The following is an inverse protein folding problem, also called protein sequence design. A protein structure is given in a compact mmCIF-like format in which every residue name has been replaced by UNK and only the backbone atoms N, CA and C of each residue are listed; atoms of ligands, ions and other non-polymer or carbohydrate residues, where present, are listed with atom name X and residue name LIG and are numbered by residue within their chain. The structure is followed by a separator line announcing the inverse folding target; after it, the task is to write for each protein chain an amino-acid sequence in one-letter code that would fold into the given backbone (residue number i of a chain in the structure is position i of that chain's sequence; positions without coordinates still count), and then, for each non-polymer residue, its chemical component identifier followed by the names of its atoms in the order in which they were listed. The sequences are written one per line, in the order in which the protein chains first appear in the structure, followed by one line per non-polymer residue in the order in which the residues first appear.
data_IF_990867174339
#
_entry.id   IF_990867174339
#
_cell.length_a   1.000
_cell.length_b   1.000
_cell.length_c   1.000
_cell.angle_alpha   90.00
_cell.angle_beta   90.00
_cell.angle_gamma   90.00
#
_symmetry.space_group_name_H-M   'P 1'
#
loop_
_entity.id
_entity.type
_entity.pdbx_description
1 polymer ?
#
# COMPACT_ATOMS: atom_id res chain seq x y z
N UNK A 1 -1.51 12.16 4.11
CA UNK A 1 -1.04 10.88 3.63
C UNK A 1 -1.07 10.56 1.97
N UNK A 2 -2.41 10.87 1.92
CA UNK A 2 -1.80 10.37 0.63
C UNK A 2 -1.58 11.88 -0.34
N UNK A 3 -1.42 13.03 0.35
CA UNK A 3 -0.02 14.26 -0.42
C UNK A 3 0.95 13.44 -0.09
N UNK A 4 1.50 12.30 0.68
CA UNK A 4 2.61 11.97 1.04
C UNK A 4 2.95 11.17 -0.29
N UNK A 5 1.56 10.40 -0.62
CA UNK A 5 2.04 9.14 -1.87
C UNK A 5 2.30 10.30 -2.71
N UNK A 6 1.89 11.03 -3.17
CA UNK A 6 1.76 12.09 -4.11
C UNK A 6 2.98 12.85 -4.49
N UNK A 7 4.11 13.56 -3.51
CA UNK A 7 5.37 13.95 -3.49
C UNK A 7 6.65 13.46 -3.14
N UNK A 8 6.03 11.35 -2.65
CA UNK A 8 7.09 11.11 -2.82
C UNK A 8 7.34 10.66 -4.10
N UNK A 9 8.95 10.49 -4.44
CA UNK A 9 9.59 10.37 -5.36
C UNK A 9 10.11 8.60 -5.31
N UNK A 10 10.45 8.57 -4.38
CA UNK A 10 10.16 6.44 -3.98
C UNK A 10 9.08 6.31 -2.97
N UNK A 11 8.61 4.85 -2.98
CA UNK A 11 7.42 4.20 -2.46
C UNK A 11 8.00 4.32 -1.19
N UNK A 12 9.69 3.56 -1.12
CA UNK A 12 10.12 3.31 0.37
C UNK A 12 10.28 5.03 1.56
N UNK A 13 10.25 6.18 0.60
CA UNK A 13 9.72 7.23 1.35
C UNK A 13 8.89 7.30 2.25
N UNK A 14 7.54 6.24 1.96
CA UNK A 14 5.98 5.91 2.65
C UNK A 14 6.10 5.11 3.84
N UNK A 15 5.72 6.58 4.53
CA UNK A 15 6.09 5.60 5.92
C UNK A 15 4.79 4.85 6.47
N UNK A 16 5.58 3.03 6.73
CA UNK A 16 4.79 1.87 6.79
C UNK A 16 4.04 1.16 5.58
N UNK A 17 4.81 1.74 4.82
CA UNK A 17 4.92 0.54 3.26
C UNK A 17 5.31 -0.55 3.42
N UNK A 18 5.31 -1.48 2.69
CA UNK A 18 5.80 -2.87 2.65
C UNK A 18 5.38 -3.59 1.47
N UNK A 19 6.12 -4.22 0.66
CA UNK A 19 6.18 -5.04 -0.72
C UNK A 19 5.33 -6.48 0.26
N UNK A 20 4.24 -6.81 -0.37
CA UNK A 20 3.41 -7.91 -0.26
C UNK A 20 4.48 -9.28 -1.04
N UNK A 21 4.80 -10.08 0.13
CA UNK A 21 5.73 -11.37 -0.15
C UNK A 21 4.65 -12.46 -1.35
N UNK A 22 5.45 -12.59 -2.62
CA UNK A 22 4.92 -13.35 -3.53
C UNK A 22 3.83 -12.85 -4.55
N UNK A 23 4.06 -11.41 -4.23
CA UNK A 23 3.64 -10.10 -5.40
C UNK A 23 4.68 -9.27 -5.95
N UNK A 24 4.64 -9.54 -7.39
CA UNK A 24 5.74 -8.41 -8.27
C UNK A 24 5.55 -7.20 -7.85
N UNK A 25 4.33 -6.55 -7.85
CA UNK A 25 3.69 -5.23 -7.38
C UNK A 25 2.91 -5.09 -6.47
N UNK A 26 2.48 -5.75 -5.72
CA UNK A 26 1.51 -5.38 -4.66
C UNK A 26 2.24 -4.92 -3.28
N UNK A 27 1.94 -3.67 -2.71
CA UNK A 27 2.31 -3.38 -1.68
C UNK A 27 1.01 -2.85 -0.14
N UNK A 28 1.66 -2.50 0.96
CA UNK A 28 0.60 -2.49 1.77
C UNK A 28 1.43 -1.42 2.51
N UNK A 29 0.34 -0.14 3.08
CA UNK A 29 0.49 0.89 4.05
C UNK A 29 -0.62 0.87 4.91
N UNK A 30 0.30 0.75 6.44
CA UNK A 30 0.08 0.56 7.79
C UNK A 30 -0.61 1.95 8.29
N UNK A 31 -1.68 2.01 8.99
CA UNK A 31 -2.22 3.08 9.20
C UNK A 31 -2.75 3.32 10.28
N UNK A 32 -2.59 2.70 11.61
CA UNK A 32 -3.09 3.06 12.89
C UNK A 32 -3.82 1.12 12.70
N UNK A 33 -5.04 1.15 12.62
CA UNK A 33 -5.59 -0.28 12.66
C UNK A 33 -6.42 -0.59 11.23
N UNK A 34 -5.76 0.12 10.36
CA UNK A 34 -6.25 0.31 8.73
C UNK A 34 -5.11 -0.10 8.01
N UNK A 35 -5.47 -0.80 6.72
CA UNK A 35 -4.23 -0.96 6.15
C UNK A 35 -4.86 -0.91 4.58
N UNK A 36 -4.14 -0.17 3.57
CA UNK A 36 -4.07 0.37 2.42
C UNK A 36 -3.43 -0.60 1.38
N UNK A 37 -4.32 -1.41 0.74
CA UNK A 37 -3.36 -2.37 -0.18
C UNK A 37 -3.40 -1.08 -1.89
N UNK A 38 -1.79 -1.65 -2.13
CA UNK A 38 -1.97 -1.20 -3.67
C UNK A 38 -1.14 -1.52 -4.50
N UNK A 39 -1.21 -1.24 -5.38
CA UNK A 39 -0.23 -1.56 -6.68
C UNK A 39 0.51 -0.64 -7.63
N UNK A 40 1.94 -0.84 -7.62
CA UNK A 40 2.63 0.03 -8.37
C UNK A 40 3.36 -1.15 -9.24
N UNK A 41 3.27 -0.09 -10.66
CA UNK A 41 3.11 -0.82 -11.82
C UNK A 41 3.66 0.25 -12.66
N UNK A 42 5.30 0.09 -13.46
CA UNK A 42 5.14 1.22 -14.69
C UNK A 42 5.30 2.75 -14.29
N UNK A 43 5.62 3.04 -12.93
CA UNK A 43 5.52 4.47 -12.30
C UNK A 43 3.74 4.73 -12.18
N UNK A 44 3.02 3.96 -11.99
CA UNK A 44 1.42 4.47 -11.90
C UNK A 44 1.35 4.19 -9.79
N UNK A 45 0.56 4.60 -9.33
CA UNK A 45 0.49 3.65 -7.75
C UNK A 45 -1.15 3.91 -8.01
N UNK A 46 -1.59 2.50 -8.00
CA UNK A 46 -2.96 2.29 -8.19
C UNK A 46 -3.32 1.98 -6.40
N UNK A 47 -4.14 2.80 -6.09
CA UNK A 47 -4.69 2.40 -4.37
C UNK A 47 -6.41 1.23 -4.62
N UNK A 48 -5.79 -0.26 -3.95
CA UNK A 48 -7.07 -0.97 -4.98
C UNK A 48 -8.17 -1.21 -3.59
N UNK A 49 -7.50 -0.74 -2.00
CA UNK A 49 -8.18 -1.30 -1.47
C UNK A 49 -7.71 -0.56 0.41
N UNK A 50 -8.63 -0.04 1.07
CA UNK A 50 -8.63 0.48 2.60
C UNK A 50 -9.50 -0.48 2.85
N UNK A 51 -8.82 -1.21 3.92
CA UNK A 51 -9.37 -2.24 5.22
C UNK A 51 -9.06 -2.06 6.38
N UNK A 52 -9.75 -2.51 7.38
CA UNK A 52 -9.05 -2.84 8.61
C UNK A 52 -8.25 -4.09 8.80
N UNK A 53 -7.25 -4.07 10.09
CA UNK A 53 -6.35 -5.24 9.88
C UNK A 53 -6.94 -6.50 10.05
N UNK A 54 -7.99 -6.93 10.77
CA UNK A 54 -8.81 -7.99 10.45
C UNK A 54 -9.24 -8.47 9.35
N UNK A 55 -9.45 -8.03 8.06
CA UNK A 55 -10.00 -8.08 7.17
C UNK A 55 -9.01 -8.08 6.26
N UNK A 56 -8.19 -7.51 6.11
CA UNK A 56 -7.17 -7.79 5.04
C UNK A 56 -6.23 -8.80 4.19
N UNK A 57 -6.37 -9.81 5.59
CA UNK A 57 -5.84 -11.69 4.50
C UNK A 57 -6.85 -11.86 4.08
N UNK A 58 -8.36 -11.74 4.04
CA UNK A 58 -8.99 -12.32 3.14
C UNK A 58 -9.33 -11.48 1.64
N UNK A 59 -9.15 -10.29 1.87
CA UNK A 59 -9.10 -9.19 0.41
C UNK A 59 -8.53 -8.71 0.30
N UNK A 60 -6.94 -8.96 0.62
CA UNK A 60 -5.92 -8.54 -0.28
C UNK A 60 -4.64 -8.92 0.18
N UNK A 61 -3.47 -9.24 -0.92
CA UNK A 61 -3.54 -9.04 -2.39
C UNK A 61 -4.79 -9.53 -2.86
#
# INVERSE_FOLDING_TARGET
MISTIEISNHLNEISGIKKLKGHKSAYRIRIGDYRIGLFYEKNHVELARIVHRKDIYNLFP
#
